data_IF_864283399885
#
_entry.id   IF_864283399885
#
_cell.length_a   1.000
_cell.length_b   1.000
_cell.length_c   1.000
_cell.angle_alpha   90.00
_cell.angle_beta   90.00
_cell.angle_gamma   90.00
#
_symmetry.space_group_name_H-M   'P 1'
#
loop_
_entity.id
_entity.type
_entity.pdbx_description
1 polymer ?
#
# COMPACT_ATOMS: atom_id res chain seq x y z
N UNK A 1 6.09 12.16 -6.85
CA UNK A 1 7.24 11.26 -6.16
C UNK A 1 8.45 11.20 -7.12
N UNK A 2 7.88 10.34 -8.34
CA UNK A 2 9.26 10.37 -9.43
C UNK A 2 9.05 11.63 -10.32
N UNK A 3 7.86 12.27 -10.13
CA UNK A 3 8.15 13.54 -11.30
C UNK A 3 8.02 12.90 -13.19
N UNK A 4 7.19 11.39 -13.03
CA UNK A 4 6.99 11.10 -14.30
C UNK A 4 5.79 11.42 -15.04
N UNK A 5 6.21 11.41 -16.04
CA UNK A 5 4.73 12.63 -17.30
C UNK A 5 3.50 12.08 -16.76
N UNK A 6 2.76 12.98 -16.76
CA UNK A 6 1.27 12.96 -16.32
C UNK A 6 0.69 12.34 -17.07
N UNK A 7 0.92 12.00 -18.87
CA UNK A 7 -0.02 11.80 -19.31
C UNK A 7 0.70 10.01 -19.52
N UNK A 8 1.41 9.61 -19.18
CA UNK A 8 2.00 8.45 -18.89
C UNK A 8 1.80 7.60 -17.68
N UNK A 9 1.16 8.04 -16.61
CA UNK A 9 0.82 7.96 -15.12
C UNK A 9 0.17 6.59 -15.35
N UNK A 10 -0.47 6.30 -16.31
CA UNK A 10 -1.59 4.70 -16.67
C UNK A 10 -0.10 3.38 -16.11
N UNK A 11 1.14 4.11 -16.69
CA UNK A 11 2.34 2.78 -17.38
C UNK A 11 2.71 2.31 -15.79
N UNK A 12 2.36 3.23 -14.55
CA UNK A 12 3.34 3.42 -13.30
C UNK A 12 2.13 2.18 -12.34
N UNK A 13 0.62 2.76 -13.11
CA UNK A 13 -0.22 1.51 -12.51
C UNK A 13 0.06 -0.01 -13.18
N UNK A 14 -0.33 0.40 -14.19
CA UNK A 14 0.24 -0.92 -15.21
C UNK A 14 1.71 -1.58 -14.67
N UNK A 15 2.54 -1.26 -14.72
CA UNK A 15 3.90 -1.82 -13.78
C UNK A 15 3.72 -2.07 -12.26
N UNK A 16 3.03 -1.63 -11.71
CA UNK A 16 2.19 -1.99 -10.37
C UNK A 16 1.45 -3.32 -10.14
N UNK A 17 0.56 -3.06 -11.20
CA UNK A 17 -0.83 -4.33 -10.73
C UNK A 17 0.05 -5.32 -11.49
N UNK A 18 0.97 -5.60 -12.41
CA UNK A 18 1.99 -6.64 -13.37
C UNK A 18 2.23 -7.34 -12.06
N UNK A 19 3.61 -6.17 -11.57
CA UNK A 19 4.50 -6.89 -10.23
C UNK A 19 4.15 -7.41 -9.80
N UNK A 20 2.67 -7.27 -8.67
CA UNK A 20 2.13 -7.98 -7.82
C UNK A 20 0.89 -9.41 -8.43
N UNK A 21 1.10 -9.33 -9.65
CA UNK A 21 0.13 -10.28 -10.28
C UNK A 21 0.15 -11.24 -10.18
N UNK A 22 -1.03 -11.97 -9.22
CA UNK A 22 -1.07 -13.42 -9.15
C UNK A 22 -1.24 -14.60 -10.83
N UNK A 23 -0.58 -15.37 -11.06
CA UNK A 23 -0.25 -16.12 -12.52
C UNK A 23 -1.17 -17.04 -11.91
N UNK A 24 -1.69 -17.42 -11.57
CA UNK A 24 -2.58 -18.33 -11.16
C UNK A 24 -4.15 -18.03 -11.01
N UNK A 25 -4.65 -16.89 -11.20
CA UNK A 25 -5.87 -15.74 -11.34
C UNK A 25 -6.49 -16.25 -12.32
N UNK A 26 -7.72 -16.32 -12.55
CA UNK A 26 -8.60 -16.93 -13.17
C UNK A 26 -8.70 -16.30 -14.18
N UNK A 27 -8.08 -14.78 -14.25
CA UNK A 27 -7.76 -14.05 -15.60
C UNK A 27 -6.17 -13.34 -15.42
N UNK A 28 -5.55 -13.88 -15.30
CA UNK A 28 -3.65 -13.47 -15.02
C UNK A 28 -3.57 -11.91 -16.02
N UNK A 29 -3.43 -10.99 -15.44
CA UNK A 29 -3.03 -9.85 -16.10
C UNK A 29 -1.80 -10.52 -17.32
N UNK A 30 -0.75 -10.95 -16.32
CA UNK A 30 0.27 -11.36 -17.02
C UNK A 30 0.15 -12.95 -17.18
N UNK A 31 0.69 -13.79 -17.96
CA UNK A 31 0.70 -15.40 -17.95
C UNK A 31 1.60 -16.40 -17.26
N UNK A 32 2.89 -15.89 -18.20
CA UNK A 32 3.93 -16.57 -17.56
C UNK A 32 4.96 -15.62 -16.77
N UNK A 33 5.90 -16.05 -16.65
CA UNK A 33 7.26 -15.53 -15.28
C UNK A 33 8.05 -14.47 -16.82
N UNK A 34 7.83 -15.14 -17.81
CA UNK A 34 9.03 -14.24 -19.05
C UNK A 34 8.07 -13.02 -19.44
N UNK A 35 6.83 -13.30 -19.67
CA UNK A 35 5.49 -11.75 -19.91
C UNK A 35 5.88 -10.98 -18.72
N UNK A 36 6.07 -11.06 -17.60
CA UNK A 36 6.14 -10.43 -16.32
C UNK A 36 7.26 -9.78 -16.27
N UNK A 37 8.95 -10.32 -16.88
CA UNK A 37 9.97 -9.60 -16.11
C UNK A 37 10.01 -9.24 -18.05
N UNK A 38 9.68 -9.10 -19.19
CA UNK A 38 9.39 -8.62 -20.00
C UNK A 38 8.63 -7.06 -19.60
N UNK A 39 7.45 -7.09 -19.46
CA UNK A 39 6.68 -5.60 -18.83
C UNK A 39 8.57 -5.17 -17.48
N UNK A 40 8.47 -5.80 -16.68
CA UNK A 40 9.48 -5.22 -15.83
C UNK A 40 10.72 -4.56 -16.56
N UNK A 41 11.25 -5.41 -17.19
CA UNK A 41 12.53 -4.92 -17.97
C UNK A 41 12.26 -3.34 -18.75
N UNK A 42 11.07 -3.43 -19.06
CA UNK A 42 11.02 -2.30 -19.69
C UNK A 42 10.25 -0.82 -19.10
N UNK A 43 9.69 -1.36 -17.87
CA UNK A 43 9.75 -0.10 -16.83
C UNK A 43 11.14 0.21 -16.47
N UNK A 44 12.24 -0.87 -16.40
CA UNK A 44 13.57 -0.36 -15.87
C UNK A 44 14.31 0.05 -16.79
N UNK A 45 13.89 -0.16 -17.98
CA UNK A 45 14.53 0.31 -19.28
C UNK A 45 14.11 2.60 -19.18
N UNK A 46 13.07 2.31 -18.84
CA UNK A 46 12.13 3.57 -19.05
C UNK A 46 12.76 4.11 -18.05
N UNK A 47 12.56 3.83 -16.48
CA UNK A 47 13.61 4.72 -15.22
C UNK A 47 15.39 4.90 -15.44
N UNK A 48 15.90 3.96 -16.12
CA UNK A 48 16.94 3.91 -16.55
C UNK A 48 17.30 5.30 -17.75
N UNK A 49 16.41 6.02 -18.71
CA UNK A 49 16.56 7.21 -19.32
C UNK A 49 16.27 8.26 -18.01
N UNK A 50 15.50 8.17 -17.87
CA UNK A 50 14.99 9.12 -16.52
C UNK A 50 16.30 9.30 -15.82
N UNK A 51 16.87 8.29 -15.17
CA UNK A 51 17.77 8.15 -14.29
C UNK A 51 19.20 8.95 -14.86
N UNK A 52 19.77 8.47 -16.09
CA UNK A 52 20.33 9.29 -16.77
C UNK A 52 20.12 10.48 -16.79
N UNK A 53 19.17 11.33 -17.41
CA UNK A 53 18.72 12.36 -17.41
C UNK A 53 19.13 13.42 -16.14
N UNK A 54 18.56 12.73 -14.72
CA UNK A 54 18.86 13.12 -14.02
C UNK A 54 20.16 13.18 -13.12
N UNK A 55 20.88 12.81 -13.38
CA UNK A 55 22.44 12.26 -12.85
C UNK A 55 23.25 13.42 -12.83
N UNK A 56 24.45 13.48 -12.33
CA UNK A 56 24.88 15.02 -11.76
C UNK A 56 24.82 16.12 -11.59
N UNK A 57 23.36 16.00 -10.85
CA UNK A 57 22.92 16.96 -10.44
C UNK A 57 21.82 17.56 -11.14
N UNK A 58 21.96 17.23 -12.70
CA UNK A 58 20.88 17.59 -13.76
C UNK A 58 19.15 17.62 -13.14
N UNK A 59 18.65 16.98 -12.24
CA UNK A 59 17.67 16.12 -11.84
C UNK A 59 17.24 17.16 -10.51
N UNK A 60 15.80 17.20 -9.89
CA UNK A 60 15.21 18.09 -8.79
C UNK A 60 14.82 17.26 -7.62
N UNK A 61 13.81 17.55 -6.57
CA UNK A 61 13.61 16.97 -5.86
C UNK A 61 12.39 16.10 -5.83
N UNK A 62 12.73 15.11 -7.08
CA UNK A 62 12.06 13.46 -6.65
C UNK A 62 13.00 12.26 -6.85
N UNK A 63 12.57 11.32 -5.99
CA UNK A 63 12.86 10.04 -5.80
C UNK A 63 13.75 9.76 -6.80
N UNK A 64 14.06 9.72 -7.87
CA UNK A 64 14.71 9.19 -9.28
C UNK A 64 15.87 10.06 -9.02
N UNK A 65 15.93 11.54 -8.51
CA UNK A 65 16.31 12.44 -8.74
C UNK A 65 17.28 12.04 -7.43
N UNK A 66 17.03 12.17 -6.79
CA UNK A 66 18.04 11.75 -5.08
C UNK A 66 18.13 9.95 -5.08
N UNK A 67 17.75 9.78 -5.60
CA UNK A 67 18.33 8.12 -6.00
C UNK A 67 19.94 8.31 -6.65
N UNK A 68 19.50 8.61 -7.96
CA UNK A 68 20.82 9.53 -8.84
C UNK A 68 21.99 10.02 -8.79
N UNK A 69 21.91 10.94 -7.71
CA UNK A 69 22.78 11.63 -7.12
C UNK A 69 23.13 11.62 -5.55
N UNK A 70 23.06 10.39 -5.05
CA UNK A 70 22.85 10.34 -3.63
C UNK A 70 24.33 8.87 -3.70
N UNK A 71 25.60 9.36 -2.55
CA UNK A 71 26.40 8.54 -2.63
C UNK A 71 26.07 6.99 -2.26
N UNK A 72 25.23 6.71 -1.48
CA UNK A 72 24.50 5.34 -1.45
C UNK A 72 23.64 4.38 -2.15
N UNK A 73 23.86 5.80 -3.57
CA UNK A 73 22.76 4.66 -4.14
C UNK A 73 23.07 4.90 -5.91
N UNK A 74 23.77 6.14 -6.34
CA UNK A 74 24.40 5.90 -7.15
C UNK A 74 25.05 5.19 -8.54
N UNK A 75 25.62 4.58 -7.74
CA UNK A 75 26.39 3.21 -8.28
C UNK A 75 25.84 2.42 -8.05
N UNK A 76 24.33 1.62 -8.05
CA UNK A 76 23.51 0.84 -7.88
C UNK A 76 23.70 -0.08 -9.16
N UNK A 77 24.14 -1.26 -8.75
CA UNK A 77 23.62 -2.22 -10.15
C UNK A 77 21.76 -2.24 -10.76
N UNK A 78 22.16 -2.38 -12.04
CA UNK A 78 21.05 -2.51 -12.62
C UNK A 78 19.87 -3.78 -11.39
N UNK A 79 20.15 -5.21 -11.06
CA UNK A 79 19.00 -5.31 -10.60
C UNK A 79 18.54 -4.85 -8.86
N UNK A 80 19.75 -3.93 -8.23
CA UNK A 80 19.22 -3.38 -7.47
C UNK A 80 18.37 -1.99 -7.77
N UNK A 81 18.88 -2.16 -8.88
CA UNK A 81 17.85 -0.75 -9.06
C UNK A 81 16.48 -1.19 -9.34
N UNK A 82 16.36 -2.03 -10.28
CA UNK A 82 15.10 -2.53 -10.28
C UNK A 82 14.39 -3.24 -9.46
N UNK A 83 14.42 -3.32 -8.71
CA UNK A 83 14.17 -3.67 -6.88
C UNK A 83 13.91 -2.54 -6.38
N UNK A 84 15.01 -1.65 -6.12
CA UNK A 84 14.57 -0.06 -5.94
C UNK A 84 13.45 0.33 -6.39
N UNK A 85 13.09 0.06 -7.52
CA UNK A 85 12.08 1.02 -8.40
C UNK A 85 10.80 0.27 -8.26
N UNK A 86 10.58 -1.14 -7.87
CA UNK A 86 9.84 -2.34 -7.54
C UNK A 86 9.00 -1.51 -6.36
N UNK A 87 9.99 -1.77 -5.46
CA UNK A 87 9.88 -1.36 -4.14
C UNK A 87 9.02 0.11 -3.61
N UNK A 88 9.71 0.79 -4.50
CA UNK A 88 8.90 2.48 -4.62
C UNK A 88 7.91 2.31 -5.26
N UNK A 89 7.33 2.23 -6.38
CA UNK A 89 6.13 1.62 -7.09
C UNK A 89 5.26 1.00 -6.76
N UNK A 90 5.29 0.06 -6.32
CA UNK A 90 4.39 -1.04 -5.31
C UNK A 90 3.83 -1.22 -4.08
N UNK A 91 4.37 0.04 -3.25
CA UNK A 91 4.34 0.22 -2.03
C UNK A 91 4.13 2.10 -2.22
N UNK A 92 4.13 2.74 -3.20
CA UNK A 92 3.85 4.23 -3.03
C UNK A 92 2.14 4.33 -3.92
N UNK A 93 2.12 2.76 -4.50
CA UNK A 93 0.78 2.80 -5.41
C UNK A 93 -0.27 2.01 -4.91
N UNK A 94 0.31 0.60 -4.97
CA UNK A 94 -1.22 -0.28 -4.64
C UNK A 94 -1.66 -0.36 -3.24
N UNK A 95 -0.86 0.39 -2.06
CA UNK A 95 -1.10 0.05 -0.76
C UNK A 95 -1.93 1.42 -0.60
N UNK A 96 -2.01 2.62 -0.58
CA UNK A 96 -2.86 3.57 -0.28
C UNK A 96 -3.97 3.56 -1.62
N UNK A 97 -3.71 3.15 -2.93
CA UNK A 97 -4.76 3.50 -3.43
C UNK A 97 -5.81 1.80 -2.74
N UNK A 98 -5.93 0.80 -2.17
CA UNK A 98 -6.37 -0.19 -1.56
C UNK A 98 -6.55 0.34 -0.26
N UNK A 99 -6.02 1.10 -0.01
CA UNK A 99 -6.81 1.90 1.69
C UNK A 99 -7.49 2.84 1.11
N UNK A 100 -7.19 4.08 0.17
CA UNK A 100 -8.58 4.62 -0.55
C UNK A 100 -9.96 4.26 -0.69
N UNK A 101 -10.14 2.60 -1.50
CA UNK A 101 -10.96 1.84 -2.00
C UNK A 101 -11.44 1.25 -0.99
N UNK A 102 -10.90 0.86 0.35
CA UNK A 102 -10.74 -0.24 1.49
C UNK A 102 -12.24 0.84 2.61
N UNK A 103 -11.53 2.04 2.76
CA UNK A 103 -12.16 3.18 3.47
C UNK A 103 -13.37 3.34 3.17
N UNK A 104 -13.65 3.94 1.40
CA UNK A 104 -15.10 3.59 1.00
C UNK A 104 -15.90 2.81 0.90
N UNK A 105 -15.43 1.43 0.50
CA UNK A 105 -15.86 0.34 1.28
C UNK A 105 -16.57 0.50 2.20
N UNK A 106 -15.96 0.29 3.50
CA UNK A 106 -16.30 0.23 4.82
C UNK A 106 -17.04 1.25 5.20
N UNK A 107 -16.98 2.94 5.10
CA UNK A 107 -17.65 3.34 5.27
C UNK A 107 -19.61 3.40 4.91
N UNK A 108 -19.47 2.60 3.65
CA UNK A 108 -20.46 2.23 3.11
C UNK A 108 -20.86 1.50 3.47
N UNK A 109 -20.41 0.50 3.78
CA UNK A 109 -20.78 -0.86 4.92
C UNK A 109 -21.14 -0.43 6.42
N UNK A 110 -20.93 0.87 6.88
CA UNK A 110 -20.96 1.54 8.29
C UNK A 110 -21.66 2.82 8.22
N UNK A 111 -22.50 3.36 7.64
CA UNK A 111 -22.79 4.39 7.23
C UNK A 111 -23.14 4.98 8.75
N UNK A 112 -23.58 4.78 9.80
CA UNK A 112 -23.08 5.58 10.79
C UNK A 112 -22.00 6.06 11.72
N UNK A 113 -20.80 5.05 11.02
CA UNK A 113 -19.58 5.41 11.65
C UNK A 113 -19.28 6.92 10.72
N UNK A 114 -19.67 6.77 9.15
CA UNK A 114 -19.76 8.18 8.76
C UNK A 114 -20.33 9.22 8.86
N UNK A 115 -21.27 9.27 9.77
CA UNK A 115 -22.05 10.47 10.04
C UNK A 115 -21.26 10.92 11.61
N UNK A 116 -20.76 10.05 12.88
CA UNK A 116 -19.87 10.51 13.19
C UNK A 116 -18.77 11.33 12.44
N UNK A 117 -18.11 11.32 11.90
CA UNK A 117 -16.90 12.03 11.16
C UNK A 117 -17.50 13.00 10.74
N UNK A 118 -18.91 13.53 10.02
CA UNK A 118 -19.32 14.08 9.38
C UNK A 118 -20.21 15.34 10.67
N UNK A 119 -20.19 14.91 11.56
CA UNK A 119 -20.84 15.45 12.88
C UNK A 119 -19.51 15.99 13.38
N UNK A 120 -18.78 15.15 13.28
CA UNK A 120 -17.39 15.67 14.47
C UNK A 120 -16.04 15.55 13.46
N UNK A 121 -15.64 16.44 12.53
CA UNK A 121 -15.29 16.12 11.50
C UNK A 121 -13.38 16.31 12.30
N UNK A 122 -12.84 16.15 13.46
CA UNK A 122 -11.50 16.03 14.18
C UNK A 122 -11.73 14.54 14.53
N UNK A 123 -12.52 13.86 13.90
CA UNK A 123 -12.33 12.28 13.94
C UNK A 123 -11.48 12.04 12.49
N UNK A 124 -11.72 12.59 11.83
CA UNK A 124 -10.90 12.19 10.63
C UNK A 124 -9.76 11.38 10.55
N UNK A 125 -8.42 12.55 11.57
CA UNK A 125 -7.26 11.70 11.98
C UNK A 125 -7.40 10.03 12.16
N UNK A 126 -8.52 9.75 13.15
CA UNK A 126 -8.43 8.41 13.27
C UNK A 126 -9.05 7.85 12.74
N UNK A 127 -10.47 8.12 11.90
CA UNK A 127 -11.01 7.27 10.82
C UNK A 127 -9.81 7.20 9.77
N UNK A 128 -8.82 7.43 9.46
CA UNK A 128 -7.89 7.08 8.27
C UNK A 128 -7.12 5.85 9.24
N UNK A 129 -6.47 6.04 10.89
CA UNK A 129 -5.96 4.94 11.25
C UNK A 129 -7.40 3.76 11.37
N UNK A 130 -7.80 3.85 11.82
CA UNK A 130 -8.81 2.70 11.41
C UNK A 130 -9.49 2.53 10.02
N UNK A 131 -9.04 2.76 9.32
CA UNK A 131 -9.31 2.65 7.38
C UNK A 131 -8.49 1.85 7.14
N UNK A 132 -6.47 2.15 8.01
CA UNK A 132 -5.60 1.56 7.47
C UNK A 132 -5.51 -0.01 8.28
N UNK A 133 -5.95 0.19 9.71
CA UNK A 133 -5.67 -0.91 10.50
C UNK A 133 -6.77 -2.29 10.07
N UNK A 134 -8.22 -1.65 9.40
CA UNK A 134 -9.07 -2.98 8.69
C UNK A 134 -9.41 -3.03 7.77
N UNK A 135 -8.57 -2.45 6.89
CA UNK A 135 -8.52 -2.59 5.49
C UNK A 135 -7.04 -3.37 5.06
N UNK A 136 -6.12 -3.13 6.18
CA UNK A 136 -4.55 -4.28 5.88
C UNK A 136 -4.04 -4.61 4.65
N UNK A 137 -3.38 -3.55 3.54
CA UNK A 137 -3.58 -3.93 2.63
C UNK A 137 -2.66 -4.38 1.94
N UNK A 138 -1.68 -4.73 3.29
CA UNK A 138 -0.52 -5.47 2.91
C UNK A 138 -0.67 -6.96 4.00
N UNK A 139 -1.34 -7.71 3.66
CA UNK A 139 -1.77 -9.11 4.28
C UNK A 139 -0.34 -9.39 5.00
N UNK A 140 1.05 -9.74 4.94
CA UNK A 140 1.51 -10.52 5.82
C UNK A 140 3.17 -9.78 5.09
N UNK A 141 4.03 -9.78 5.82
CA UNK A 141 5.77 -9.92 5.62
C UNK A 141 6.55 -11.09 6.17
N UNK A 142 7.45 -11.19 5.75
CA UNK A 142 8.37 -12.31 5.86
C UNK A 142 9.92 -12.19 6.04
N UNK A 143 10.12 -12.85 7.05
CA UNK A 143 11.96 -12.58 7.30
C UNK A 143 12.09 -13.93 7.63
N UNK A 144 13.84 -14.20 7.32
CA UNK A 144 14.59 -15.63 7.55
C UNK A 144 15.48 -15.30 8.69
N UNK A 145 15.58 -16.10 9.34
CA UNK A 145 15.73 -16.07 10.84
C UNK A 145 17.87 -16.30 10.55
N UNK A 146 18.41 -15.36 10.97
CA UNK A 146 19.91 -15.18 10.35
C UNK A 146 20.47 -15.77 11.73
N UNK A 147 20.10 -16.29 12.60
CA UNK A 147 20.67 -16.94 13.75
C UNK A 147 19.84 -17.85 14.57
N UNK A 148 19.77 -18.55 15.23
CA UNK A 148 18.98 -19.80 16.56
C UNK A 148 18.68 -18.40 17.15
N UNK A 149 17.00 -18.59 17.47
CA UNK A 149 16.22 -18.03 18.18
C UNK A 149 15.26 -18.14 18.79
N UNK A 150 14.60 -18.03 19.94
CA UNK A 150 13.27 -17.96 20.23
C UNK A 150 12.32 -16.95 20.88
N UNK A 151 10.89 -17.53 20.51
CA UNK A 151 9.97 -16.44 20.52
C UNK A 151 8.90 -17.33 21.08
N UNK A 152 8.30 -17.13 22.28
CA UNK A 152 7.03 -17.16 23.11
C UNK A 152 7.54 -19.03 23.41
N UNK A 153 8.66 -19.12 23.78
CA UNK A 153 9.00 -20.53 23.93
C UNK A 153 9.09 -21.32 22.47
N UNK A 154 9.13 -20.74 21.64
CA UNK A 154 9.27 -21.85 20.36
C UNK A 154 11.05 -21.36 19.77
N UNK A 155 11.12 -22.47 19.67
CA UNK A 155 12.59 -22.15 18.50
C UNK A 155 12.46 -22.20 17.19
N UNK A 156 13.24 -20.97 16.87
CA UNK A 156 13.36 -20.76 15.31
C UNK A 156 14.37 -21.16 15.07
N UNK A 157 15.17 -21.50 13.93
CA UNK A 157 16.29 -22.06 13.78
C UNK A 157 17.01 -21.04 13.16
N UNK A 158 18.45 -20.86 12.04
CA UNK A 158 18.82 -19.98 11.23
C UNK A 158 18.00 -20.78 10.03
N UNK A 159 18.19 -19.47 9.04
CA UNK A 159 17.73 -19.97 7.77
C UNK A 159 16.46 -20.19 7.90
N UNK A 160 14.94 -20.87 8.81
CA UNK A 160 13.66 -20.78 8.91
C UNK A 160 13.60 -19.17 8.46
N UNK A 161 12.00 -19.66 7.56
CA UNK A 161 11.42 -18.20 7.47
C UNK A 161 10.08 -17.82 8.32
N UNK A 162 10.04 -17.36 8.76
CA UNK A 162 9.13 -16.16 9.72
C UNK A 162 7.82 -15.90 9.36
N UNK A 163 6.72 -16.05 8.92
CA UNK A 163 5.79 -15.14 8.26
C UNK A 163 5.11 -14.06 9.29
N UNK A 164 5.20 -12.61 9.34
CA UNK A 164 4.09 -11.84 10.37
C UNK A 164 2.58 -11.39 9.55
N UNK A 165 1.48 -12.12 10.31
CA UNK A 165 0.21 -11.53 9.78
C UNK A 165 0.10 -10.89 10.30
N UNK A 166 -0.29 -9.48 9.24
CA UNK A 166 -0.48 -8.08 9.33
C UNK A 166 -1.91 -8.17 9.93
N UNK A 167 -2.68 -9.04 8.83
CA UNK A 167 -3.89 -8.68 9.13
C UNK A 167 -4.93 -9.48 10.56
N UNK A 168 -4.09 -10.52 10.54
CA UNK A 168 -4.62 -11.37 11.96
C UNK A 168 -4.04 -10.38 12.94
N UNK A 169 -2.92 -9.57 13.34
CA UNK A 169 -2.49 -8.41 14.42
C UNK A 169 -3.88 -7.43 14.44
N UNK A 170 -3.84 -7.26 13.40
CA UNK A 170 -4.47 -6.08 13.10
C UNK A 170 -5.95 -6.16 13.82
N UNK A 171 -6.65 -7.42 13.96
CA UNK A 171 -8.03 -8.42 14.44
C UNK A 171 -7.31 -8.79 15.98
N UNK A 172 -6.67 -8.56 16.19
CA UNK A 172 -6.55 -9.33 17.93
C UNK A 172 -7.60 -8.44 19.08
N UNK A 173 -8.13 -9.21 19.45
CA UNK A 173 -8.99 -8.80 20.64
C UNK A 173 -8.28 -8.80 21.41
N UNK A 174 -6.92 -9.13 22.10
CA UNK A 174 -6.18 -8.91 23.29
C UNK A 174 -5.39 -6.93 22.90
N UNK A 175 -5.96 -6.88 21.85
CA UNK A 175 -5.07 -4.71 21.46
C UNK A 175 -6.45 -4.65 21.46
N UNK A 176 -7.34 -4.99 20.10
CA UNK A 176 -8.55 -4.29 19.81
C UNK A 176 -9.81 -4.91 20.55
N UNK A 177 -10.68 -3.86 21.22
CA UNK A 177 -12.24 -4.22 21.30
C UNK A 177 -12.64 -4.33 20.38
N UNK A 178 -13.58 -5.56 20.21
CA UNK A 178 -14.57 -5.67 19.08
C UNK A 178 -13.72 -5.47 17.56
N UNK A 179 -12.19 -6.49 17.17
CA UNK A 179 -11.49 -5.64 16.67
C UNK A 179 -12.58 -6.70 15.30
N UNK A 180 -13.43 -6.66 15.01
CA UNK A 180 -13.88 -7.11 13.24
C UNK A 180 -14.74 -5.81 12.69
N UNK A 181 -15.67 -5.12 13.85
CA UNK A 181 -15.84 -3.80 13.71
C UNK A 181 -15.16 -2.52 13.58
N UNK A 182 -15.92 -1.68 12.29
CA UNK A 182 -15.12 -0.83 12.31
C UNK A 182 -15.95 0.70 12.56
N UNK A 183 -14.80 1.38 13.27
CA UNK A 183 -15.14 2.27 14.51
C UNK A 183 -14.24 3.35 13.81
N UNK A 184 -14.91 4.51 13.65
CA UNK A 184 -14.31 5.71 13.24
C UNK A 184 -13.91 6.53 14.46
N UNK A 185 -14.63 6.19 15.28
CA UNK A 185 -13.79 6.60 17.04
C UNK A 185 -12.89 5.77 17.67
N UNK A 186 -12.36 4.56 17.20
CA UNK A 186 -11.58 3.45 17.53
C UNK A 186 -10.30 4.27 18.23
N UNK A 187 -10.29 4.68 19.76
CA UNK A 187 -9.32 5.39 20.29
C UNK A 187 -7.81 4.63 20.10
N UNK A 188 -7.74 3.43 19.89
CA UNK A 188 -6.49 3.17 19.67
C UNK A 188 -6.28 1.99 18.03
N UNK A 189 -7.04 2.55 17.36
CA UNK A 189 -6.83 2.17 16.11
C UNK A 189 -5.22 2.50 15.77
N UNK A 190 -4.37 3.04 15.49
CA UNK A 190 -3.20 4.00 15.29
C UNK A 190 -1.74 2.96 16.07
N UNK A 191 -2.69 1.59 16.99
CA UNK A 191 -1.93 0.67 17.19
C UNK A 191 -1.36 -0.53 16.20
N UNK A 192 -2.01 -0.31 14.92
CA UNK A 192 -2.37 -1.10 13.99
C UNK A 192 -0.71 -1.75 13.41
N UNK A 193 -0.85 -2.64 12.91
CA UNK A 193 1.03 -3.06 12.09
C UNK A 193 0.49 -3.03 10.94
N UNK A 194 -0.42 -2.20 10.14
CA UNK A 194 -0.10 -2.17 8.90
C UNK A 194 1.27 -1.44 7.86
N UNK A 195 1.61 -0.71 8.65
CA UNK A 195 3.22 -0.16 8.42
C UNK A 195 4.27 -0.92 8.82
N UNK A 196 4.20 -2.17 8.97
CA UNK A 196 5.04 -3.15 10.05
C UNK A 196 5.76 -2.28 11.19
N UNK A 197 6.76 -2.44 11.71
CA UNK A 197 7.69 -1.97 13.11
C UNK A 197 9.04 -2.49 12.65
N UNK A 198 10.06 -1.63 13.56
CA UNK A 198 11.77 -1.35 13.51
C UNK A 198 11.82 -1.05 11.96
N UNK A 199 12.57 -1.76 12.07
CA UNK A 199 14.08 -0.91 10.93
C UNK A 199 13.27 -1.17 9.75
N UNK A 200 11.65 -1.87 9.29
CA UNK A 200 11.54 -1.87 7.92
C UNK A 200 10.08 -1.72 7.94
N UNK A 201 9.85 -0.87 9.21
CA UNK A 201 8.70 0.18 9.18
C UNK A 201 8.51 0.95 7.89
N UNK A 202 7.38 1.04 7.52
CA UNK A 202 7.22 1.89 5.97
C UNK A 202 7.60 3.25 6.43
N UNK A 203 8.19 3.19 5.10
CA UNK A 203 9.17 4.91 4.85
C UNK A 203 8.15 5.97 4.78
N UNK A 204 7.15 5.39 3.83
CA UNK A 204 5.90 5.89 3.26
C UNK A 204 4.65 6.53 4.25
N UNK A 205 4.47 6.07 5.41
CA UNK A 205 3.49 5.76 6.39
C UNK A 205 2.76 7.50 6.46
N UNK A 206 3.76 8.73 7.13
CA UNK A 206 3.05 9.52 6.79
C UNK A 206 2.73 10.40 5.90
N UNK A 207 3.35 9.98 4.51
CA UNK A 207 2.41 10.29 3.34
C UNK A 207 1.30 9.84 3.04
N UNK A 208 1.43 7.74 3.26
CA UNK A 208 0.01 7.59 3.05
C UNK A 208 -1.36 8.26 4.10
N UNK A 209 -0.55 8.11 5.06
CA UNK A 209 -1.89 8.89 6.01
C UNK A 209 -2.52 10.56 5.65
N UNK A 210 -1.50 10.70 5.00
CA UNK A 210 -1.58 12.40 4.62
C UNK A 210 -2.55 12.32 3.44
N UNK A 211 -2.48 11.89 2.57
CA UNK A 211 -3.13 11.41 1.00
C UNK A 211 -4.42 10.82 1.67
N UNK A 212 -4.78 10.08 2.71
CA UNK A 212 -5.88 9.35 3.07
C UNK A 212 -6.84 10.80 3.81
N UNK A 213 -6.06 11.37 4.90
CA UNK A 213 -6.48 12.24 5.55
C UNK A 213 -6.95 13.64 4.44
N UNK A 214 -6.42 13.86 3.32
CA UNK A 214 -7.25 14.94 2.74
C UNK A 214 -8.04 14.91 1.59
N UNK A 215 -8.19 13.25 1.40
CA UNK A 215 -9.30 12.88 0.35
C UNK A 215 -10.25 12.76 1.56
N UNK A 216 -10.32 12.42 2.23
CA UNK A 216 -11.68 12.31 3.87
C UNK A 216 -11.84 13.98 4.01
N UNK A 217 -11.08 14.75 4.07
CA UNK A 217 -11.21 16.12 4.66
C UNK A 217 -11.92 16.64 3.15
N UNK A 218 -11.42 16.39 2.33
CA UNK A 218 -12.16 16.87 0.79
C UNK A 218 -13.54 16.39 0.60
N UNK A 219 -14.07 15.13 0.87
CA UNK A 219 -15.17 14.37 0.98
C UNK A 219 -16.38 14.91 1.43
N UNK A 220 -16.10 14.82 2.77
CA UNK A 220 -16.78 15.66 4.15
C UNK A 220 -17.17 16.96 4.00
N UNK A 221 -16.12 17.96 3.42
CA UNK A 221 -16.28 19.23 3.31
C UNK A 221 -16.94 19.63 2.08
N UNK A 222 -17.09 18.47 1.10
CA UNK A 222 -18.13 19.13 0.16
C UNK A 222 -18.98 18.13 0.19
N UNK A 223 -19.52 17.60 1.00
CA UNK A 223 -20.68 16.81 1.33
C UNK A 223 -20.88 15.61 0.20
N UNK A 224 -19.59 15.32 -0.65
CA UNK A 224 -19.42 13.90 -1.46
C UNK A 224 -20.00 12.71 -0.63
N UNK A 225 -20.72 12.27 -1.15
CA UNK A 225 -21.00 10.89 -0.76
C UNK A 225 -21.09 9.64 -1.59
N UNK A 226 -20.07 8.42 -1.28
CA UNK A 226 -20.07 7.60 -2.65
C UNK A 226 -20.63 6.05 -2.05
N UNK A 227 -21.32 5.30 -2.64
CA UNK A 227 -21.92 4.14 -2.53
C UNK A 227 -21.96 3.18 -3.44
N UNK A 228 -21.47 2.19 -2.66
CA UNK A 228 -20.96 1.04 -4.23
C UNK A 228 -22.47 0.90 -4.35
N UNK A 229 -22.14 0.69 -5.78
CA UNK A 229 -23.05 0.52 -6.98
C UNK A 229 -23.33 -1.15 -7.58
N UNK A 230 -22.73 -1.69 -7.31
CA UNK A 230 -22.29 -3.09 -7.71
C UNK A 230 -21.48 -4.31 -6.63
N UNK A 231 -21.26 -5.33 -6.85
CA UNK A 231 -20.62 -6.67 -6.57
C UNK A 231 -19.01 -6.10 -6.24
N UNK A 232 -18.43 -5.86 -5.47
CA UNK A 232 -16.89 -5.72 -5.53
C UNK A 232 -16.04 -7.28 -5.69
N UNK A 233 -15.20 -6.38 -7.16
CA UNK A 233 -14.35 -8.01 -7.03
C UNK A 233 -12.97 -7.55 -6.51
N UNK A 234 -12.86 -8.50 -5.51
CA UNK A 234 -11.87 -8.51 -4.64
C UNK A 234 -10.39 -9.31 -5.42
N UNK A 235 -8.93 -8.64 -5.35
CA UNK A 235 -7.80 -9.12 -5.70
C UNK A 235 -7.44 -10.36 -5.75
N UNK A 236 -6.91 -10.98 -6.65
CA UNK A 236 -6.54 -12.61 -6.48
C UNK A 236 -5.14 -12.53 -5.83
N UNK A 237 -4.87 -12.31 -4.52
CA UNK A 237 -3.78 -12.13 -4.35
C UNK A 237 -3.74 -13.12 -2.62
N UNK A 238 -2.94 -13.18 -2.03
CA UNK A 238 -2.37 -13.83 -0.76
C UNK A 238 -1.17 -12.72 0.11
N UNK A 239 -1.30 -11.78 -0.74
CA UNK A 239 -0.29 -10.64 -0.25
C UNK A 239 -0.72 -9.40 -0.36
N UNK A 240 -1.84 -8.78 -0.91
CA UNK A 240 -1.97 -7.57 -1.07
C UNK A 240 -3.84 -8.28 -0.92
N UNK A 241 -3.83 -7.39 -0.03
CA UNK A 241 -5.76 -7.42 0.39
C UNK A 241 -6.20 -5.89 -0.24
N UNK A 242 -6.77 -5.82 -1.66
CA UNK A 242 -7.40 -4.80 -2.06
C UNK A 242 -8.55 -5.30 -3.25
N UNK A 243 -8.71 -4.60 -4.37
CA UNK A 243 -10.65 -4.65 -4.94
C UNK A 243 -9.47 -4.40 -6.68
N UNK A 244 -9.71 -5.77 -7.18
CA UNK A 244 -9.74 -5.45 -8.85
C UNK A 244 -10.53 -4.52 -9.68
N UNK A 245 -11.96 -4.73 -9.10
CA UNK A 245 -13.24 -3.58 -9.24
C UNK A 245 -14.32 -3.11 -7.96
N UNK A 246 -14.13 -1.72 -7.70
CA UNK A 246 -15.26 -1.32 -6.37
C UNK A 246 -16.44 -0.57 -7.38
N UNK A 247 -17.37 -0.84 -7.96
CA UNK A 247 -17.82 -0.15 -8.63
C UNK A 247 -18.85 0.94 -7.60
N UNK A 248 -18.34 2.59 -8.19
CA UNK A 248 -19.33 3.50 -7.05
C UNK A 248 -19.46 4.08 -8.14
N UNK A 249 -20.66 4.91 -7.15
CA UNK A 249 -21.60 6.36 -7.87
C UNK A 249 -21.43 7.41 -6.76
N UNK A 250 -21.42 8.42 -7.20
CA UNK A 250 -21.58 9.69 -6.22
C UNK A 250 -23.00 9.94 -6.25
N UNK A 251 -23.62 10.34 -4.94
CA UNK A 251 -24.46 11.09 -4.46
C UNK A 251 -24.52 11.84 -3.57
N UNK A 252 -25.33 13.10 -3.97
CA UNK A 252 -25.28 14.04 -3.74
C UNK A 252 -26.86 13.81 -2.71
#
# INVERSE_FOLDING_TARGET
MFNYPQERRRELMYWSDVSIANLNAPNPLVKTEEERYAVLSDMADTFAKIWHERADGRGGFDLVSMLANSEATKSMGRAEFIGTLFLLIVGGNDTTRNSMSGGLFATHSNPEELEKVHSNRSLIPNLVQEIIRYQTPVIHMRRTAVDDTELNGQVIKKGDKVVMWYISANVDGNVFEDPYAFKADRTNARRHLSFGAGIHRCVGDRLAEQQLRILWEELIERDIRVEVAGEPQRSYSNFIRGFETLPAKIVN
#
